data_IF_608050909343
#
_entry.id   IF_608050909343
#
_cell.length_a   1.000
_cell.length_b   1.000
_cell.length_c   1.000
_cell.angle_alpha   90.00
_cell.angle_beta   90.00
_cell.angle_gamma   90.00
#
_symmetry.space_group_name_H-M   'P 1'
#
loop_
_entity.id
_entity.type
_entity.pdbx_description
1 polymer ?
#
# COMPACT_ATOMS: atom_id res chain seq x y z
N UNK A 1 9.47 1.42 -5.06
CA UNK A 1 7.66 1.55 -4.50
C UNK A 1 6.95 1.75 -5.45
N UNK A 2 6.93 2.50 -6.49
CA UNK A 2 6.16 3.22 -6.93
C UNK A 2 5.68 2.07 -8.09
N UNK A 3 6.10 0.72 -8.58
CA UNK A 3 6.16 -0.28 -9.36
C UNK A 3 5.14 -0.98 -8.48
N UNK A 4 5.82 -1.60 -7.24
CA UNK A 4 4.77 -2.37 -6.27
C UNK A 4 3.40 -1.66 -6.03
N UNK A 5 3.38 -0.50 -5.92
CA UNK A 5 1.89 0.45 -5.99
C UNK A 5 0.89 0.02 -6.53
N UNK A 6 1.44 0.33 -8.16
CA UNK A 6 1.01 0.42 -9.43
C UNK A 6 0.31 -1.29 -9.15
N UNK A 7 1.00 -2.13 -9.43
CA UNK A 7 0.72 -3.68 -9.47
C UNK A 7 -0.58 -4.00 -7.92
N UNK A 8 -0.31 -3.23 -7.12
CA UNK A 8 -1.45 -3.59 -6.00
C UNK A 8 -2.50 -3.05 -6.31
N UNK A 9 -2.72 -1.76 -6.87
CA UNK A 9 -3.67 -0.90 -7.02
C UNK A 9 -4.28 -1.14 -8.56
N UNK A 10 -4.22 -1.34 -9.45
CA UNK A 10 -4.08 -1.65 -10.74
C UNK A 10 -4.17 -3.13 -11.03
N UNK A 11 -3.50 -4.21 -10.29
CA UNK A 11 -3.40 -5.17 -11.16
C UNK A 11 -2.13 -5.72 -11.53
N UNK A 12 -2.05 -6.83 -12.26
CA UNK A 12 -1.21 -7.76 -12.87
C UNK A 12 -0.60 -6.88 -14.03
N UNK A 13 0.93 -6.28 -14.51
CA UNK A 13 0.58 -5.37 -15.54
C UNK A 13 2.27 -5.90 -16.23
N UNK A 14 2.61 -5.38 -17.29
CA UNK A 14 4.25 -5.92 -17.83
C UNK A 14 5.14 -4.51 -17.76
N UNK A 15 6.37 -4.92 -17.51
CA UNK A 15 7.62 -3.82 -17.56
C UNK A 15 7.10 -2.92 -17.99
N UNK A 16 6.75 -3.09 -19.73
CA UNK A 16 6.71 -2.52 -20.78
C UNK A 16 5.22 -1.06 -20.38
N UNK A 17 4.52 -1.93 -20.12
CA UNK A 17 3.03 -0.66 -19.45
C UNK A 17 3.34 0.24 -18.24
N UNK A 18 4.37 -0.55 -17.24
CA UNK A 18 4.79 0.36 -16.00
C UNK A 18 5.61 1.37 -16.81
N UNK A 19 6.89 0.92 -17.48
CA UNK A 19 7.47 1.63 -17.55
C UNK A 19 6.97 2.79 -18.73
N UNK A 20 6.01 2.99 -19.27
CA UNK A 20 5.38 4.11 -20.37
C UNK A 20 4.79 4.95 -19.26
N UNK A 21 4.37 4.45 -18.38
CA UNK A 21 3.08 5.31 -17.12
C UNK A 21 4.30 5.91 -16.41
N UNK A 22 5.54 5.48 -15.62
CA UNK A 22 6.50 6.18 -15.39
C UNK A 22 7.51 6.82 -15.77
N UNK A 23 7.39 7.19 -17.39
CA UNK A 23 8.01 7.73 -17.88
C UNK A 23 10.09 7.04 -18.14
N UNK A 24 9.94 5.88 -17.38
CA UNK A 24 10.93 5.08 -17.58
C UNK A 24 11.22 4.06 -18.51
N UNK A 25 12.56 3.39 -18.64
CA UNK A 25 12.97 2.78 -19.83
C UNK A 25 12.43 0.92 -19.18
N UNK A 26 11.81 0.76 -20.43
CA UNK A 26 11.60 -1.35 -20.04
C UNK A 26 13.00 -1.64 -19.28
N UNK A 27 13.86 -1.58 -19.61
CA UNK A 27 15.09 -2.54 -19.14
C UNK A 27 15.48 -2.15 -17.54
N UNK A 28 15.12 -0.76 -17.02
CA UNK A 28 15.48 -0.64 -15.74
C UNK A 28 14.01 -1.17 -14.73
N UNK A 29 13.02 -0.90 -15.38
CA UNK A 29 11.77 -1.34 -14.66
C UNK A 29 11.86 -2.59 -15.12
N UNK A 30 11.76 -3.73 -15.19
CA UNK A 30 12.21 -4.88 -15.59
C UNK A 30 12.98 -5.46 -14.69
N UNK A 31 14.75 -4.51 -14.47
CA UNK A 31 15.57 -4.66 -13.45
C UNK A 31 14.72 -4.82 -12.17
N UNK A 32 14.04 -3.57 -11.84
CA UNK A 32 13.35 -3.35 -10.60
C UNK A 32 11.81 -4.06 -10.18
N UNK A 33 11.41 -4.97 -10.85
CA UNK A 33 10.88 -5.76 -11.03
C UNK A 33 11.50 -7.16 -10.58
N UNK A 34 12.74 -7.83 -11.20
CA UNK A 34 13.18 -8.71 -10.45
C UNK A 34 13.63 -8.40 -9.18
N UNK A 35 14.66 -7.17 -8.86
CA UNK A 35 14.61 -6.86 -7.41
C UNK A 35 13.11 -7.14 -6.71
N UNK A 36 11.96 -7.02 -6.61
CA UNK A 36 11.02 -6.71 -5.80
C UNK A 36 10.65 -8.27 -5.89
N UNK A 37 11.28 -9.23 -6.66
CA UNK A 37 10.81 -10.27 -6.58
C UNK A 37 11.66 -11.42 -5.99
N UNK A 38 12.87 -10.92 -6.23
CA UNK A 38 13.98 -11.78 -5.68
C UNK A 38 13.43 -11.41 -3.65
N UNK A 39 13.17 -10.64 -3.58
CA UNK A 39 12.87 -10.15 -1.99
C UNK A 39 11.40 -10.38 -1.79
N UNK A 40 10.38 -11.53 -2.95
CA UNK A 40 8.87 -11.74 -2.01
C UNK A 40 8.12 -10.41 -2.58
N UNK A 41 8.17 -9.37 -3.10
CA UNK A 41 7.24 -8.51 -2.99
C UNK A 41 6.51 -8.71 -4.48
N UNK A 42 6.94 -9.53 -5.41
CA UNK A 42 6.21 -9.12 -6.95
C UNK A 42 6.54 -10.83 -7.28
N UNK A 43 5.86 -11.37 -7.83
CA UNK A 43 5.83 -12.61 -8.67
C UNK A 43 5.27 -13.09 -9.74
N UNK A 44 5.63 -13.72 -10.97
CA UNK A 44 5.04 -13.83 -12.02
C UNK A 44 3.29 -14.19 -12.10
N UNK A 45 2.42 -13.14 -13.02
CA UNK A 45 1.22 -14.01 -12.97
C UNK A 45 0.97 -14.46 -14.71
N UNK A 46 1.59 -15.89 -14.51
CA UNK A 46 0.93 -16.69 -15.38
C UNK A 46 -0.47 -16.40 -15.89
N UNK A 47 -0.94 -16.12 -17.29
CA UNK A 47 -2.24 -16.48 -18.06
C UNK A 47 -2.95 -15.06 -18.34
N UNK A 48 -2.05 -13.74 -17.62
CA UNK A 48 -2.53 -12.58 -18.12
C UNK A 48 -2.34 -11.98 -19.47
N UNK A 49 -1.24 -12.84 -20.47
CA UNK A 49 -0.57 -12.34 -21.64
C UNK A 49 -0.73 -13.34 -22.59
N UNK A 50 -0.99 -13.00 -24.04
CA UNK A 50 -0.85 -13.40 -25.43
C UNK A 50 1.02 -13.61 -25.83
N UNK A 51 1.68 -14.67 -25.38
CA UNK A 51 2.66 -15.35 -26.37
C UNK A 51 3.85 -14.88 -24.94
N UNK A 52 4.82 -14.54 -25.31
CA UNK A 52 6.22 -14.43 -24.70
C UNK A 52 6.36 -13.30 -23.21
N UNK A 53 5.23 -12.00 -23.47
CA UNK A 53 5.28 -11.24 -22.66
C UNK A 53 5.70 -11.50 -21.11
N UNK A 54 6.39 -11.55 -20.42
CA UNK A 54 6.33 -11.94 -18.77
C UNK A 54 5.22 -10.53 -17.84
N UNK A 55 4.07 -11.12 -16.88
CA UNK A 55 3.33 -10.38 -16.09
C UNK A 55 3.73 -10.85 -14.71
N UNK A 56 3.75 -10.03 -14.11
CA UNK A 56 3.92 -9.43 -12.82
C UNK A 56 2.91 -9.22 -11.87
N UNK A 57 2.22 -9.44 -11.01
CA UNK A 57 1.77 -9.46 -9.94
C UNK A 57 2.06 -8.82 -8.19
N UNK A 58 1.55 -8.12 -7.44
CA UNK A 58 2.45 -7.81 -6.42
C UNK A 58 1.60 -9.37 -5.30
N UNK A 59 2.68 -9.86 -4.66
CA UNK A 59 2.34 -10.95 -3.94
C UNK A 59 1.50 -10.65 -2.43
N UNK A 60 1.34 -9.60 -2.14
CA UNK A 60 0.57 -8.69 -0.93
C UNK A 60 -0.16 -7.49 -1.63
N UNK A 61 -0.68 -7.35 -0.95
CA UNK A 61 -1.82 -6.35 -1.38
C UNK A 61 -1.82 -5.05 -0.33
N UNK A 62 -0.83 -5.61 1.07
CA UNK A 62 -0.98 -4.21 1.57
C UNK A 62 0.76 -4.13 2.19
N UNK A 63 1.23 -3.09 2.79
CA UNK A 63 2.13 -3.15 3.21
C UNK A 63 2.26 -3.34 5.18
N UNK A 64 2.78 -4.73 6.09
CA UNK A 64 2.89 -4.27 7.40
C UNK A 64 4.54 -3.92 7.50
N UNK A 65 4.72 -3.35 8.46
CA UNK A 65 5.85 -2.75 9.06
C UNK A 65 5.79 -3.38 10.17
N UNK A 66 7.22 -3.88 10.61
CA UNK A 66 7.74 -4.57 11.60
C UNK A 66 8.08 -2.92 12.80
N UNK A 67 7.54 -2.26 13.70
CA UNK A 67 8.61 -1.50 14.25
C UNK A 67 9.57 -1.59 14.76
N UNK A 68 9.35 -2.62 15.56
CA UNK A 68 11.49 -2.82 15.83
C UNK A 68 12.22 -2.79 14.78
N UNK A 69 12.32 -2.84 13.91
CA UNK A 69 13.06 -2.27 12.49
C UNK A 69 13.44 -1.23 12.76
N UNK A 70 12.82 0.23 13.17
CA UNK A 70 13.15 1.22 13.70
C UNK A 70 14.85 1.23 14.90
N UNK A 71 14.25 0.79 15.64
CA UNK A 71 15.27 0.36 16.82
C UNK A 71 16.16 -1.05 16.48
N UNK A 72 16.27 -1.31 15.13
CA UNK A 72 17.23 -2.39 15.14
C UNK A 72 19.03 -1.79 15.14
N UNK A 73 19.55 -2.91 15.93
CA UNK A 73 21.05 -2.73 16.58
C UNK A 73 21.98 -2.13 15.57
N UNK A 74 21.53 -2.49 14.07
CA UNK A 74 22.41 -2.45 12.93
C UNK A 74 22.03 -1.12 12.28
N UNK A 75 22.62 -0.38 12.17
CA UNK A 75 22.31 1.49 11.55
C UNK A 75 21.85 1.45 9.80
N UNK A 76 22.43 0.56 9.56
CA UNK A 76 21.88 0.22 8.14
C UNK A 76 20.68 -0.09 7.73
N UNK A 77 20.21 -1.08 8.57
CA UNK A 77 18.77 -1.52 8.45
C UNK A 77 17.91 -0.65 9.41
N UNK A 78 18.25 -0.07 10.18
CA UNK A 78 17.25 1.06 11.04
C UNK A 78 17.54 2.50 10.06
N UNK A 79 17.96 2.98 9.27
CA UNK A 79 18.33 3.69 8.51
C UNK A 79 17.15 3.30 7.40
N UNK A 80 17.20 2.39 6.80
CA UNK A 80 16.71 2.07 5.45
C UNK A 80 15.40 1.64 6.11
N UNK A 81 14.49 1.40 7.82
CA UNK A 81 13.50 1.10 8.23
C UNK A 81 12.50 2.98 7.95
N UNK A 82 13.64 3.71 8.19
CA UNK A 82 13.27 5.24 8.32
C UNK A 82 12.80 5.75 7.07
N UNK A 83 13.81 5.39 6.22
CA UNK A 83 13.36 5.60 5.07
C UNK A 83 12.15 5.07 3.94
N UNK A 84 11.61 3.94 4.49
CA UNK A 84 10.80 3.25 3.61
C UNK A 84 9.91 4.00 4.53
N UNK A 85 9.43 3.88 5.51
CA UNK A 85 8.21 4.56 6.48
C UNK A 85 7.95 5.87 5.89
N UNK A 86 9.05 7.14 5.31
CA UNK A 86 8.21 8.41 4.92
C UNK A 86 8.45 8.06 3.73
N UNK A 87 8.58 6.79 2.98
CA UNK A 87 8.12 7.02 1.67
C UNK A 87 6.96 6.31 1.56
N UNK A 88 6.44 5.23 2.29
CA UNK A 88 4.99 5.01 2.73
C UNK A 88 4.11 6.48 3.19
N UNK A 89 4.46 7.43 3.99
CA UNK A 89 3.71 8.39 4.54
C UNK A 89 3.52 9.33 3.15
N UNK A 90 4.61 9.50 2.38
CA UNK A 90 4.34 10.31 1.47
C UNK A 90 3.31 9.84 0.08
N UNK A 91 3.59 8.27 0.19
CA UNK A 91 2.19 7.80 -1.22
C UNK A 91 1.26 7.87 -0.43
N UNK A 92 0.94 7.45 0.54
CA UNK A 92 -0.63 8.12 1.59
C UNK A 92 -0.39 9.44 1.24
N UNK A 93 -0.13 10.42 1.73
CA UNK A 93 -0.55 11.74 1.23
C UNK A 93 -0.70 12.34 -0.18
N UNK A 94 0.08 11.92 -1.12
CA UNK A 94 -0.58 11.32 -2.58
C UNK A 94 -1.24 11.10 -2.50
N UNK A 95 -2.12 9.76 -1.89
CA UNK A 95 -3.45 9.23 -2.91
C UNK A 95 -4.31 9.95 -2.57
N UNK A 96 -4.30 10.65 -0.96
CA UNK A 96 -5.43 11.42 -0.10
C UNK A 96 -5.61 12.67 -0.74
N UNK A 97 -4.09 13.38 -1.10
CA UNK A 97 -4.51 13.71 -2.15
C UNK A 97 -5.13 14.16 -3.54
N UNK A 98 -4.63 13.13 -4.33
CA UNK A 98 -5.30 13.15 -5.33
C UNK A 98 -7.13 12.57 -5.12
N UNK A 99 -7.12 11.65 -4.21
CA UNK A 99 -9.05 11.69 -3.83
C UNK A 99 -9.50 12.98 -3.64
N UNK A 100 -8.76 13.40 -2.54
CA UNK A 100 -9.86 15.40 -2.67
C UNK A 100 -9.99 15.56 -3.97
N UNK A 101 -8.87 16.28 -5.03
CA UNK A 101 -9.24 16.59 -5.58
C UNK A 101 -10.06 15.83 -6.97
N UNK A 102 -10.63 15.41 -6.76
CA UNK A 102 -11.34 14.13 -7.66
C UNK A 102 -13.04 14.11 -7.19
N UNK A 103 -12.95 14.38 -5.70
CA UNK A 103 -13.93 13.81 -4.65
C UNK A 103 -15.40 14.09 -5.14
N UNK A 104 -14.90 15.55 -5.61
CA UNK A 104 -16.75 16.32 -6.03
C UNK A 104 -17.41 15.61 -7.15
N UNK A 105 -16.75 14.92 -8.61
CA UNK A 105 -16.73 14.38 -9.53
C UNK A 105 -16.71 13.30 -9.10
N UNK A 106 -16.35 11.98 -8.19
CA UNK A 106 -16.23 10.91 -8.08
C UNK A 106 -17.01 10.31 -7.23
N UNK A 107 -18.07 11.15 -6.41
CA UNK A 107 -18.36 10.61 -5.42
C UNK A 107 -20.00 11.03 -5.85
N UNK A 108 -20.45 9.86 -5.94
CA UNK A 108 -22.20 9.54 -6.55
C UNK A 108 -22.77 8.69 -5.31
N UNK A 109 -23.06 7.79 -5.32
CA UNK A 109 -23.77 6.45 -3.85
C UNK A 109 -22.34 6.82 -3.14
N UNK A 110 -21.33 6.76 -3.49
CA UNK A 110 -20.09 6.44 -2.54
C UNK A 110 -19.50 7.71 -1.35
N UNK A 111 -20.65 8.88 -1.61
CA UNK A 111 -20.57 10.15 -0.45
C UNK A 111 -20.18 9.44 1.12
N UNK A 112 -21.07 8.75 1.47
CA UNK A 112 -21.38 7.87 2.71
C UNK A 112 -20.27 6.91 3.02
N UNK A 113 -19.56 6.23 1.92
CA UNK A 113 -18.64 5.32 2.28
C UNK A 113 -17.38 5.77 1.68
N UNK A 114 -16.87 6.97 1.91
CA UNK A 114 -15.57 8.19 2.06
C UNK A 114 -15.97 8.41 3.06
N UNK A 115 -14.59 8.26 3.64
CA UNK A 115 -14.12 8.59 5.29
C UNK A 115 -12.83 9.14 5.09
N UNK A 116 -12.78 10.13 6.19
CA UNK A 116 -11.05 10.99 6.01
C UNK A 116 -11.29 11.67 7.86
N UNK A 117 -11.88 10.81 8.44
CA UNK A 117 -11.75 11.44 9.76
C UNK A 117 -10.40 10.77 10.84
N UNK A 118 -9.97 11.75 12.04
CA UNK A 118 -9.44 11.24 12.86
C UNK A 118 -10.26 10.85 14.30
N UNK A 119 -9.43 10.13 15.42
CA UNK A 119 -9.79 10.28 16.28
C UNK A 119 -8.52 10.50 17.38
N UNK A 120 -8.76 11.24 18.50
CA UNK A 120 -7.81 11.33 19.58
C UNK A 120 -8.31 10.64 20.78
N UNK A 121 -7.67 9.48 21.01
CA UNK A 121 -7.75 8.44 22.02
C UNK A 121 -6.48 8.37 23.19
N UNK A 122 -6.98 7.87 24.45
CA UNK A 122 -5.92 8.35 25.35
C UNK A 122 -6.04 6.61 26.34
N UNK A 123 -4.58 5.77 25.33
CA UNK A 123 -4.47 4.43 25.53
C UNK A 123 -2.73 4.19 26.09
N UNK A 124 -2.82 2.82 26.97
CA UNK A 124 -1.39 2.29 26.73
C UNK A 124 -1.00 2.12 25.78
N UNK A 125 0.24 1.59 25.77
CA UNK A 125 1.19 0.74 24.59
C UNK A 125 -0.22 -0.30 24.21
N UNK A 126 -0.53 -1.35 25.53
CA UNK A 126 -0.78 -2.37 24.90
C UNK A 126 -2.03 -2.79 24.35
N UNK A 127 -3.09 -1.29 25.12
CA UNK A 127 -4.25 -0.97 24.24
C UNK A 127 -4.28 -0.19 22.66
N UNK A 128 -3.11 0.36 22.69
CA UNK A 128 -3.00 0.86 20.89
C UNK A 128 -2.27 -0.10 20.09
N UNK A 129 -1.90 -1.66 20.76
CA UNK A 129 -1.77 -2.92 20.00
C UNK A 129 -2.87 -3.63 19.86
N UNK A 130 -3.63 -3.91 20.70
CA UNK A 130 -4.80 -4.31 20.54
C UNK A 130 -5.63 -3.69 19.76
N UNK A 131 -6.14 -2.46 19.84
CA UNK A 131 -7.01 -1.69 18.62
C UNK A 131 -6.00 -1.91 17.47
N UNK A 132 -5.25 -1.64 16.71
CA UNK A 132 -3.87 -2.17 15.16
C UNK A 132 -4.42 -3.50 15.55
N UNK A 133 -4.13 -4.82 16.13
CA UNK A 133 -4.96 -6.01 15.69
C UNK A 133 -6.37 -6.27 15.22
N UNK A 134 -7.06 -4.98 16.55
CA UNK A 134 -8.61 -5.26 15.92
C UNK A 134 -9.00 -5.01 14.85
N UNK A 135 -8.71 -3.40 14.45
CA UNK A 135 -8.03 -2.92 12.87
C UNK A 135 -8.28 -3.67 12.06
N UNK A 136 -6.69 -4.32 12.15
CA UNK A 136 -6.50 -4.99 10.75
C UNK A 136 -7.70 -6.63 10.89
N UNK A 137 -7.52 -7.16 12.01
CA UNK A 137 -8.55 -7.89 11.70
C UNK A 137 -9.98 -7.63 11.06
N UNK A 138 -11.08 -6.96 11.27
CA UNK A 138 -11.60 -6.38 11.02
C UNK A 138 -11.48 -5.68 9.52
N UNK A 139 -10.67 -5.41 9.24
CA UNK A 139 -10.16 -4.92 7.53
C UNK A 139 -10.41 -6.71 6.90
N UNK A 140 -9.45 -7.41 7.34
CA UNK A 140 -9.36 -8.54 7.14
C UNK A 140 -10.85 -9.07 6.50
N UNK A 141 -11.64 -9.24 7.44
CA UNK A 141 -12.97 -9.73 7.11
C UNK A 141 -13.53 -9.46 5.49
N UNK A 142 -12.94 -8.32 4.98
CA UNK A 142 -13.75 -7.71 3.57
C UNK A 142 -13.02 -8.26 2.46
N UNK A 143 -11.48 -9.07 2.67
CA UNK A 143 -10.64 -9.22 1.78
C UNK A 143 -11.49 -10.19 0.67
N UNK A 144 -12.26 -11.32 1.42
CA UNK A 144 -12.51 -12.21 0.27
C UNK A 144 -14.00 -12.48 -0.34
N UNK A 145 -15.21 -10.96 -0.29
CA UNK A 145 -15.80 -10.78 -0.08
C UNK A 145 -15.66 -11.17 -1.84
N UNK A 146 -17.09 -11.45 -2.58
CA UNK A 146 -17.59 -11.73 -3.67
C UNK A 146 -17.86 -10.20 -4.83
N UNK A 147 -17.12 -10.37 -6.02
CA UNK A 147 -17.70 -9.17 -6.54
C UNK A 147 -18.98 -9.05 -6.92
N UNK A 148 -19.71 -8.11 -6.92
CA UNK A 148 -21.19 -7.65 -7.22
C UNK A 148 -21.19 -5.84 -8.42
N UNK A 149 -22.34 -6.22 -8.54
CA UNK A 149 -22.66 -4.97 -9.16
C UNK A 149 -22.28 -3.50 -8.58
N UNK A 150 -21.20 -2.65 -9.05
CA UNK A 150 -20.70 -1.65 -8.07
C UNK A 150 -19.93 -1.77 -7.24
N UNK A 151 -18.99 -2.74 -7.12
CA UNK A 151 -17.88 -3.46 -6.51
C UNK A 151 -16.69 -2.22 -6.99
N UNK A 152 -15.65 -1.86 -6.25
CA UNK A 152 -15.20 -0.87 -5.99
C UNK A 152 -13.84 -1.35 -5.35
N UNK A 153 -12.69 -1.37 -6.09
CA UNK A 153 -11.14 -1.30 -5.09
C UNK A 153 -11.17 0.31 -3.98
N UNK A 154 -11.56 -0.20 -2.77
CA UNK A 154 -11.18 0.88 -2.07
C UNK A 154 -9.46 0.76 -1.14
N UNK A 155 -9.36 1.84 -1.08
CA UNK A 155 -7.53 1.89 -0.19
C UNK A 155 -8.41 2.65 1.32
N UNK A 156 -7.71 1.52 2.38
CA UNK A 156 -7.72 2.28 3.59
C UNK A 156 -5.94 2.59 4.42
N UNK A 157 -6.05 3.75 4.96
CA UNK A 157 -4.85 3.45 5.84
C UNK A 157 -5.47 4.44 6.96
N UNK A 158 -4.66 3.32 7.66
CA UNK A 158 -4.70 3.57 9.17
C UNK A 158 -3.71 4.40 9.92
N UNK A 159 -3.45 5.28 10.75
CA UNK A 159 -2.52 5.47 11.28
C UNK A 159 -2.65 5.64 12.38
N UNK A 160 -1.42 4.64 13.66
CA UNK A 160 -1.76 5.31 15.11
C UNK A 160 -0.44 5.48 15.51
N UNK A 161 -0.50 6.99 15.73
CA UNK A 161 0.45 7.65 15.71
C UNK A 161 0.08 8.01 17.52
N UNK A 162 1.07 8.14 18.55
CA UNK A 162 0.96 8.01 20.23
C UNK A 162 1.81 9.90 19.73
N UNK A 163 1.07 10.24 20.57
CA UNK A 163 1.32 11.59 21.09
C UNK A 163 2.50 11.29 21.62
N UNK A 164 3.07 12.84 21.87
CA UNK A 164 4.07 13.33 22.84
C UNK A 164 4.32 12.91 24.47
N UNK A 165 5.51 12.42 24.45
CA UNK A 165 5.27 12.14 25.82
C UNK A 165 4.49 12.79 26.43
N UNK A 166 4.09 13.12 27.73
CA UNK A 166 3.19 14.00 28.43
C UNK A 166 4.43 14.28 29.22
N UNK A 167 5.29 15.39 29.19
CA UNK A 167 6.31 15.75 30.50
C UNK A 167 5.64 15.54 31.67
#
# INVERSE_FOLDING_TARGET
MRLLAALRREGPATASQLAERFGESSGSTSYHLRQLAAHGFVEDAPGHGKGRERWWQAVHEGTGFDGSLIHDADPATSGAAAVFLQTVAANHAQEVSAWISEAQERLGRWERGADLSDFTLRLTPGQSEELVGRLHDLVNTYRGLPETEGTRTVRIHTHVLPGPASE
#
